data_IF_462376108902
#
_entry.id   IF_462376108902
#
_cell.length_a   1.000
_cell.length_b   1.000
_cell.length_c   1.000
_cell.angle_alpha   90.00
_cell.angle_beta   90.00
_cell.angle_gamma   90.00
#
_symmetry.space_group_name_H-M   'P 1'
#
loop_
_entity.id
_entity.type
_entity.pdbx_description
1 polymer ?
#
# COMPACT_ATOMS: atom_id res chain seq x y z
N UNK A 1 -5.01 26.69 3.69
CA UNK A 1 -4.95 26.51 4.91
C UNK A 1 -5.23 25.34 5.65
N UNK A 2 -4.74 24.32 6.41
CA UNK A 2 -5.54 23.08 6.62
C UNK A 2 -6.10 23.55 7.97
N UNK A 3 -6.81 22.74 8.84
CA UNK A 3 -7.44 22.29 10.07
C UNK A 3 -7.11 22.97 11.15
N UNK A 4 -5.49 22.71 11.34
CA UNK A 4 -4.30 23.55 11.75
C UNK A 4 -3.93 24.68 12.13
N UNK A 5 -4.64 25.53 11.06
CA UNK A 5 -4.36 27.05 10.88
C UNK A 5 -2.41 27.19 9.95
N UNK A 6 -1.77 25.69 9.59
CA UNK A 6 -0.74 26.01 8.60
C UNK A 6 -1.11 26.24 7.35
N UNK A 7 -0.35 26.93 6.45
CA UNK A 7 -0.30 27.27 5.44
C UNK A 7 0.55 26.06 4.53
N UNK A 8 -0.51 25.25 3.72
CA UNK A 8 -0.03 24.34 3.00
C UNK A 8 -0.41 24.41 1.78
N UNK A 9 0.49 23.61 0.31
CA UNK A 9 0.16 23.70 -0.57
C UNK A 9 -1.35 23.58 -1.16
N UNK A 10 -1.51 24.23 -2.07
CA UNK A 10 -3.20 24.12 -2.41
C UNK A 10 -3.26 22.43 -3.47
N UNK A 11 -2.68 21.97 -3.80
CA UNK A 11 -2.43 20.44 -4.04
C UNK A 11 -2.88 19.51 -3.03
N UNK A 12 -2.21 19.42 -1.98
CA UNK A 12 -1.92 18.80 -1.02
C UNK A 12 -3.20 18.86 0.23
N UNK A 13 -4.08 20.19 0.14
CA UNK A 13 -5.17 19.93 0.50
C UNK A 13 -6.46 19.21 0.08
N UNK A 14 -7.61 18.66 0.96
CA UNK A 14 -8.84 18.26 0.37
C UNK A 14 -9.72 19.03 1.01
N UNK A 15 -11.00 18.41 0.61
CA UNK A 15 -12.46 19.12 0.67
C UNK A 15 -12.64 17.52 1.52
N UNK A 16 -13.60 18.28 2.75
CA UNK A 16 -14.06 17.20 3.96
C UNK A 16 -14.54 16.55 2.66
N UNK A 17 -15.35 14.87 3.26
CA UNK A 17 -16.06 14.34 2.19
C UNK A 17 -17.79 14.53 3.03
N UNK A 18 -18.96 14.51 2.33
CA UNK A 18 -19.83 15.15 2.63
C UNK A 18 -21.01 14.24 3.60
N UNK A 19 -20.29 12.71 3.20
CA UNK A 19 -21.11 11.81 3.58
C UNK A 19 -20.62 11.30 5.55
N UNK A 20 -21.41 11.56 6.03
CA UNK A 20 -21.64 10.93 7.45
C UNK A 20 -20.94 10.10 7.51
N UNK A 21 -20.16 10.00 8.75
CA UNK A 21 -19.38 8.28 8.82
C UNK A 21 -17.81 8.81 8.56
N UNK A 22 -17.39 9.34 8.76
CA UNK A 22 -15.64 9.44 8.96
C UNK A 22 -15.73 9.25 10.24
N UNK A 23 -15.54 7.90 10.82
CA UNK A 23 -15.20 7.27 11.99
C UNK A 23 -13.63 7.12 12.33
N UNK A 24 -13.27 7.91 12.45
CA UNK A 24 -12.11 8.84 13.17
C UNK A 24 -11.02 7.51 12.56
N UNK A 25 -10.30 7.76 11.65
CA UNK A 25 -8.75 7.82 11.67
C UNK A 25 -8.52 9.12 12.08
N UNK A 26 -7.63 8.52 13.41
CA UNK A 26 -6.82 9.31 14.42
C UNK A 26 -5.61 8.92 13.86
N UNK A 27 -5.62 9.23 12.29
CA UNK A 27 -4.11 9.64 11.53
C UNK A 27 -4.25 10.89 11.61
N UNK A 28 -3.04 11.99 12.13
CA UNK A 28 -2.81 13.49 12.54
C UNK A 28 -2.17 13.47 11.50
N UNK A 29 -3.38 13.20 9.69
CA UNK A 29 -2.87 14.08 8.26
C UNK A 29 -3.74 15.23 8.60
N UNK A 30 -3.22 15.84 8.58
CA UNK A 30 -3.83 17.42 8.33
C UNK A 30 -4.00 18.13 7.25
N UNK A 31 -4.83 17.15 6.31
CA UNK A 31 -4.51 17.50 4.61
C UNK A 31 -5.79 17.91 4.61
N UNK A 32 -6.82 18.62 5.66
CA UNK A 32 -7.96 19.13 4.93
C UNK A 32 -7.99 20.24 5.32
N UNK A 33 -8.49 20.93 4.33
CA UNK A 33 -9.16 22.52 4.39
C UNK A 33 -9.71 23.05 5.88
N UNK A 34 -9.36 24.02 6.77
CA UNK A 34 -10.26 24.42 7.68
C UNK A 34 -11.47 24.60 7.46
N UNK A 35 -12.02 23.84 8.67
CA UNK A 35 -13.77 23.96 8.66
C UNK A 35 -14.28 25.08 8.15
N UNK A 36 -13.88 25.84 9.10
CA UNK A 36 -14.85 27.90 8.80
C UNK A 36 -14.25 28.00 7.07
N UNK A 37 -13.23 27.42 6.70
CA UNK A 37 -13.28 28.15 4.97
C UNK A 37 -14.18 27.16 4.11
N UNK A 38 -14.18 25.97 5.12
CA UNK A 38 -15.29 24.88 4.26
C UNK A 38 -16.48 25.45 4.19
N UNK A 39 -17.18 25.64 5.31
CA UNK A 39 -18.13 25.90 5.58
C UNK A 39 -18.49 27.51 5.00
N UNK A 40 -17.49 28.21 4.39
CA UNK A 40 -17.68 29.51 3.85
C UNK A 40 -17.40 28.47 2.39
N UNK A 41 -16.76 28.19 1.97
CA UNK A 41 -16.68 27.66 0.57
C UNK A 41 -18.43 26.69 0.23
N UNK A 42 -19.03 26.22 0.45
CA UNK A 42 -20.14 25.63 0.96
C UNK A 42 -21.59 26.43 0.96
N UNK A 43 -21.06 28.03 0.63
CA UNK A 43 -22.11 28.90 0.88
C UNK A 43 -22.91 29.14 -0.68
N UNK A 44 -23.48 29.11 -1.21
CA UNK A 44 -24.21 29.08 -2.72
C UNK A 44 -23.08 30.46 -3.67
N UNK A 45 -22.85 31.47 -2.57
CA UNK A 45 -22.68 32.48 -3.29
C UNK A 45 -20.93 32.20 -3.87
N UNK A 46 -20.21 31.25 -3.22
CA UNK A 46 -19.06 30.81 -3.37
C UNK A 46 -18.47 29.53 -4.18
N UNK A 47 -19.82 29.71 -4.66
CA UNK A 47 -19.56 28.35 -5.94
C UNK A 47 -18.71 28.12 -7.14
N UNK A 48 -18.50 29.47 -7.46
CA UNK A 48 -17.32 29.07 -8.56
C UNK A 48 -16.03 29.63 -7.99
N UNK A 49 -15.78 30.03 -6.46
CA UNK A 49 -14.49 29.56 -5.88
C UNK A 49 -14.15 28.35 -5.70
N UNK A 50 -15.15 27.60 -4.90
CA UNK A 50 -14.72 26.01 -4.85
C UNK A 50 -15.15 25.39 -6.06
N UNK A 51 -15.21 25.43 -7.35
CA UNK A 51 -15.06 25.07 -8.65
C UNK A 51 -13.46 25.68 -9.09
N UNK A 52 -13.16 27.07 -8.76
CA UNK A 52 -11.75 27.31 -9.45
C UNK A 52 -10.78 26.53 -8.37
N UNK A 53 -11.19 26.46 -6.84
CA UNK A 53 -10.23 25.44 -6.27
C UNK A 53 -10.09 24.17 -7.01
N UNK A 54 -11.12 23.62 -6.99
CA UNK A 54 -11.25 22.00 -7.89
C UNK A 54 -10.49 22.12 -8.90
N UNK A 55 -10.34 23.03 -9.85
CA UNK A 55 -9.34 23.44 -10.99
C UNK A 55 -8.22 23.40 -10.50
N UNK A 56 -7.68 23.91 -9.55
CA UNK A 56 -6.01 24.12 -9.00
C UNK A 56 -5.81 22.91 -8.20
N UNK A 57 -7.24 22.04 -8.51
CA UNK A 57 -6.85 20.47 -7.68
C UNK A 57 -6.85 20.37 -6.20
N UNK A 58 -7.74 21.14 -5.33
CA UNK A 58 -8.32 21.04 -4.06
C UNK A 58 -9.74 19.59 -4.93
N UNK A 59 -9.61 18.23 -4.33
CA UNK A 59 -10.68 17.33 -4.44
C UNK A 59 -11.03 16.79 -3.51
N UNK A 60 -12.41 16.46 -3.34
CA UNK A 60 -13.11 16.04 -2.07
C UNK A 60 -12.11 14.76 -2.32
N UNK A 61 -11.46 14.17 -0.90
CA UNK A 61 -11.30 12.98 -0.37
C UNK A 61 -11.77 12.02 -0.33
N UNK A 62 -11.72 11.04 -1.79
CA UNK A 62 -11.96 9.45 -1.85
C UNK A 62 -10.62 8.96 -1.89
N UNK A 63 -10.94 7.56 -1.80
CA UNK A 63 -9.96 6.57 -1.37
C UNK A 63 -8.35 6.56 -2.61
N UNK A 64 -9.44 6.84 -3.84
CA UNK A 64 -8.61 6.78 -5.25
C UNK A 64 -7.93 8.06 -5.03
N UNK A 65 -8.47 9.09 -4.92
CA UNK A 65 -7.78 10.38 -4.73
C UNK A 65 -6.38 10.68 -3.75
N UNK A 66 -7.14 9.87 -2.72
CA UNK A 66 -6.09 9.83 -1.24
C UNK A 66 -4.95 8.55 -1.77
N UNK A 67 -5.28 7.60 -2.50
CA UNK A 67 -4.41 6.76 -3.37
C UNK A 67 -2.93 7.65 -3.94
N UNK A 68 -4.13 8.14 -5.50
CA UNK A 68 -3.29 8.85 -6.03
C UNK A 68 -1.87 9.99 -5.62
N UNK A 69 -2.79 10.99 -4.87
CA UNK A 69 -1.88 12.07 -3.88
C UNK A 69 -1.25 11.91 -2.60
N UNK A 70 -1.48 10.75 -2.11
CA UNK A 70 -0.42 10.34 -0.78
C UNK A 70 -0.09 9.67 -1.03
N UNK A 71 -0.45 8.23 -0.94
CA UNK A 71 0.39 7.03 -1.28
C UNK A 71 0.73 6.36 -2.31
N UNK A 72 0.71 6.77 -3.35
CA UNK A 72 1.53 6.76 -4.55
C UNK A 72 2.77 7.33 -4.44
N UNK A 73 2.99 8.58 -4.64
CA UNK A 73 4.05 9.64 -4.31
C UNK A 73 5.19 9.24 -3.07
N UNK A 74 4.67 8.70 -1.83
CA UNK A 74 5.00 8.39 -0.76
C UNK A 74 5.43 6.95 -0.59
N UNK A 75 5.10 6.07 -1.81
CA UNK A 75 5.37 4.77 -1.04
C UNK A 75 6.45 4.36 -0.35
N UNK A 76 7.02 4.78 -0.99
CA UNK A 76 8.52 4.06 0.06
C UNK A 76 8.42 4.40 1.64
N UNK A 77 7.72 5.10 2.29
CA UNK A 77 7.54 5.92 3.56
C UNK A 77 6.03 5.84 4.36
N UNK A 78 5.40 5.84 3.04
CA UNK A 78 3.91 6.04 3.78
C UNK A 78 3.23 4.62 4.94
N UNK A 79 3.79 3.14 4.39
CA UNK A 79 3.60 2.16 5.20
C UNK A 79 4.16 2.25 7.12
N UNK A 80 3.66 2.20 8.07
CA UNK A 80 4.03 2.19 8.86
C UNK A 80 3.57 0.46 9.96
N UNK A 81 4.33 0.36 11.12
CA UNK A 81 3.52 -0.91 11.51
C UNK A 81 1.96 -0.23 12.10
N UNK A 82 1.68 0.88 12.64
CA UNK A 82 0.28 0.90 12.63
C UNK A 82 -0.58 1.20 11.72
N UNK A 83 0.11 1.35 10.58
CA UNK A 83 -1.10 1.95 9.12
C UNK A 83 -0.83 0.50 8.41
N UNK A 84 -0.50 0.14 8.13
CA UNK A 84 0.38 -0.97 7.05
C UNK A 84 -0.77 -2.04 6.75
N UNK A 85 -1.47 -2.53 7.72
CA UNK A 85 -2.59 -3.44 7.40
C UNK A 85 -4.36 -2.61 7.11
N UNK A 86 -4.42 -1.47 7.56
CA UNK A 86 -5.67 -0.72 7.47
C UNK A 86 -5.09 0.00 5.57
N UNK A 87 -4.35 0.44 5.29
CA UNK A 87 -3.44 0.56 4.18
C UNK A 87 -3.96 -0.07 3.24
N UNK A 88 -3.23 -1.58 3.22
CA UNK A 88 -3.31 -2.36 2.46
C UNK A 88 -4.75 -3.18 2.21
N UNK A 89 -6.01 -2.80 2.98
CA UNK A 89 -7.22 -3.61 3.10
C UNK A 89 -7.95 -2.11 2.01
N UNK A 90 -7.70 -1.13 2.33
CA UNK A 90 -8.28 0.20 1.31
C UNK A 90 -8.13 -0.33 0.14
N UNK A 91 -6.45 -0.56 -0.28
CA UNK A 91 -5.89 -1.07 -1.63
C UNK A 91 -6.77 -2.36 -2.66
N UNK A 92 -6.48 -3.02 -1.34
CA UNK A 92 -7.66 -4.29 -2.64
C UNK A 92 -9.37 -3.72 -2.32
N UNK A 93 -9.69 -3.37 -1.44
CA UNK A 93 -11.08 -2.67 -1.59
C UNK A 93 -11.40 -2.26 -2.51
N UNK A 94 -10.30 -1.46 -3.13
CA UNK A 94 -10.52 -0.17 -4.33
C UNK A 94 -10.43 -1.67 -5.54
N UNK A 95 -9.14 -2.50 -5.38
CA UNK A 95 -8.98 -3.40 -6.26
C UNK A 95 -10.32 -4.49 -6.72
N UNK A 96 -10.94 -4.57 -5.43
CA UNK A 96 -12.32 -5.32 -5.89
C UNK A 96 -13.78 -4.51 -6.48
N UNK A 97 -13.40 -3.14 -6.07
CA UNK A 97 -14.38 -2.45 -7.20
C UNK A 97 -14.16 -2.15 -8.24
N UNK A 98 -12.60 -2.73 -9.21
CA UNK A 98 -12.32 -2.59 -10.16
C UNK A 98 -11.91 -0.69 -10.11
N UNK A 99 -11.94 0.03 -9.29
CA UNK A 99 -11.41 1.45 -9.03
C UNK A 99 -9.97 1.64 -9.61
N UNK A 100 -9.21 0.29 -9.04
CA UNK A 100 -7.75 0.50 -9.36
C UNK A 100 -7.11 -0.48 -10.11
N UNK A 101 -6.34 -0.71 -10.71
CA UNK A 101 -5.63 -1.75 -11.96
C UNK A 101 -4.31 -1.99 -11.72
N UNK A 102 -3.80 -2.92 -12.25
CA UNK A 102 -2.17 -2.98 -12.60
C UNK A 102 -1.81 -2.44 -12.60
N UNK A 103 -2.37 -1.43 -13.27
CA UNK A 103 -1.06 0.17 -13.82
C UNK A 103 -0.76 0.71 -12.63
N UNK A 104 -2.07 1.50 -11.59
CA UNK A 104 -1.72 1.91 -10.42
C UNK A 104 -1.05 1.13 -9.27
N UNK A 105 -1.28 -0.82 -9.09
CA UNK A 105 -0.85 -1.23 -8.43
C UNK A 105 0.69 -1.65 -8.46
N UNK A 106 0.87 -1.02 -10.08
CA UNK A 106 2.80 -1.40 -9.90
C UNK A 106 2.96 0.14 -9.92
N UNK A 107 2.74 1.21 -9.58
CA UNK A 107 3.31 2.17 -8.79
C UNK A 107 3.64 1.86 -7.42
N UNK A 108 2.70 0.87 -6.61
CA UNK A 108 3.04 0.72 -5.00
C UNK A 108 4.14 -0.67 -5.19
N UNK A 109 4.61 -1.06 -5.71
CA UNK A 109 5.85 -1.84 -5.79
C UNK A 109 7.03 -1.25 -4.57
N UNK A 110 7.12 -0.06 -4.11
CA UNK A 110 7.87 0.48 -3.12
C UNK A 110 7.00 0.59 -1.89
N UNK A 111 6.07 0.09 -1.91
CA UNK A 111 4.92 0.17 -0.86
C UNK A 111 5.34 -0.64 0.45
N UNK A 112 5.75 -0.36 1.69
CA UNK A 112 6.25 -1.60 2.08
C UNK A 112 4.99 -2.07 3.07
N UNK A 113 4.99 -3.71 2.62
CA UNK A 113 4.04 -4.80 3.25
C UNK A 113 4.67 -5.50 4.65
N UNK A 114 3.99 -5.59 5.49
CA UNK A 114 4.12 -6.47 6.60
C UNK A 114 5.02 -7.97 6.38
N UNK A 115 5.86 -8.06 6.91
CA UNK A 115 6.55 -9.56 6.86
C UNK A 115 5.88 -10.35 8.02
N UNK A 116 6.35 -11.86 7.35
CA UNK A 116 6.11 -13.05 8.62
C UNK A 116 6.70 -12.61 9.81
N UNK A 117 7.82 -11.96 10.00
CA UNK A 117 8.49 -11.45 10.91
C UNK A 117 8.05 -10.23 11.92
N UNK A 118 7.30 -9.66 11.38
CA UNK A 118 6.42 -8.32 12.07
C UNK A 118 7.47 -7.20 11.42
N UNK A 119 8.30 -7.07 10.48
CA UNK A 119 8.95 -5.75 9.68
C UNK A 119 8.49 -5.62 8.60
N UNK A 120 8.89 -4.63 7.91
CA UNK A 120 8.05 -4.05 6.77
C UNK A 120 8.99 -3.42 5.34
N UNK A 121 8.94 -4.14 5.08
CA UNK A 121 9.73 -4.02 3.56
C UNK A 121 9.71 -3.92 2.07
N UNK A 122 10.06 -3.11 1.01
CA UNK A 122 8.73 -3.30 -0.26
C UNK A 122 8.36 -4.09 -0.91
N UNK A 123 6.85 -3.92 -1.40
CA UNK A 123 6.24 -5.30 -1.97
C UNK A 123 7.50 -5.76 -3.10
N UNK A 124 8.15 -4.78 -3.50
CA UNK A 124 9.16 -5.64 -4.71
C UNK A 124 9.96 -6.52 -3.85
N UNK A 125 10.37 -6.69 -2.74
CA UNK A 125 11.27 -7.40 -2.38
C UNK A 125 10.96 -8.51 -1.40
N UNK A 126 9.23 -8.16 -1.40
CA UNK A 126 8.68 -9.40 -0.90
C UNK A 126 8.33 -10.64 -1.63
N UNK A 127 8.00 -11.89 -1.15
CA UNK A 127 7.72 -12.95 -1.80
C UNK A 127 6.33 -13.96 -0.75
N UNK A 128 5.55 -14.82 -1.38
CA UNK A 128 4.45 -15.25 -0.64
C UNK A 128 5.13 -16.38 0.36
N UNK A 129 4.71 -16.10 1.90
CA UNK A 129 4.62 -16.86 2.49
C UNK A 129 4.33 -18.16 2.38
N UNK A 130 4.57 -19.74 2.61
CA UNK A 130 3.91 -20.97 2.75
C UNK A 130 2.13 -20.86 2.80
N UNK A 131 1.64 -19.92 3.24
CA UNK A 131 0.45 -19.58 3.99
C UNK A 131 -0.15 -19.48 2.58
N UNK A 132 0.18 -18.78 1.68
CA UNK A 132 -0.73 -18.59 0.59
C UNK A 132 -0.37 -19.46 -0.48
N UNK A 133 0.58 -20.61 -0.32
CA UNK A 133 0.52 -21.74 -1.24
C UNK A 133 1.47 -21.35 -2.34
N UNK A 134 2.48 -20.74 -2.36
CA UNK A 134 3.56 -20.17 -3.49
C UNK A 134 3.64 -21.62 -4.57
N UNK A 135 4.19 -21.84 -5.25
CA UNK A 135 4.53 -22.90 -6.22
C UNK A 135 6.11 -23.57 -5.69
N UNK A 136 6.41 -23.03 -4.84
CA UNK A 136 7.93 -23.07 -4.32
C UNK A 136 7.38 -23.13 -2.87
N UNK A 137 7.44 -23.34 -2.21
CA UNK A 137 7.65 -23.41 -0.66
C UNK A 137 9.22 -23.10 0.02
N UNK A 138 9.48 -22.15 -0.25
CA UNK A 138 11.00 -21.92 0.61
C UNK A 138 11.14 -21.36 1.92
N UNK A 139 9.81 -20.64 2.21
CA UNK A 139 9.92 -20.30 3.74
C UNK A 139 10.43 -21.04 4.77
N UNK A 140 10.31 -22.08 4.90
CA UNK A 140 10.52 -23.06 5.53
C UNK A 140 12.47 -23.27 6.01
N UNK A 141 12.89 -22.84 4.61
CA UNK A 141 14.19 -23.02 4.31
C UNK A 141 15.41 -21.75 4.73
N UNK A 142 14.69 -20.35 4.37
CA UNK A 142 14.92 -18.93 4.26
C UNK A 142 14.74 -18.37 5.24
N UNK A 143 13.27 -18.53 6.61
CA UNK A 143 13.19 -17.63 7.19
C UNK A 143 14.03 -17.43 8.75
N UNK A 144 14.56 -18.18 8.64
CA UNK A 144 16.11 -18.16 9.37
C UNK A 144 17.26 -17.15 8.97
N UNK A 145 17.16 -16.83 8.17
CA UNK A 145 18.16 -15.88 7.30
C UNK A 145 17.57 -14.81 6.97
N UNK A 146 16.49 -14.75 5.88
CA UNK A 146 16.08 -13.80 5.11
C UNK A 146 14.31 -13.10 5.90
N UNK A 147 14.19 -11.94 6.18
CA UNK A 147 13.08 -11.50 6.32
C UNK A 147 12.10 -11.00 5.04
N UNK A 148 11.70 -11.91 4.27
CA UNK A 148 11.22 -11.45 2.99
C UNK A 148 9.82 -11.38 2.63
N UNK A 149 9.25 -12.72 3.80
CA UNK A 149 8.02 -13.46 3.38
C UNK A 149 6.49 -12.44 3.48
N UNK A 150 5.60 -12.27 2.81
CA UNK A 150 4.62 -11.82 3.35
C UNK A 150 3.89 -12.20 4.49
N UNK A 151 3.79 -11.34 5.12
CA UNK A 151 2.52 -11.99 6.20
C UNK A 151 1.23 -12.23 5.73
N UNK A 152 0.86 -13.28 6.38
CA UNK A 152 -0.85 -13.89 5.84
C UNK A 152 -1.52 -12.94 7.35
N UNK A 153 -0.89 -12.08 7.92
CA UNK A 153 -2.09 -11.22 9.01
C UNK A 153 -2.95 -10.46 7.49
N UNK A 154 -2.60 -10.26 6.76
CA UNK A 154 -3.25 -9.59 5.29
C UNK A 154 -4.66 -10.23 5.22
N UNK A 155 -4.88 -11.78 5.12
CA UNK A 155 -5.79 -12.59 5.18
C UNK A 155 -6.98 -13.30 6.08
N UNK A 156 -5.91 -13.65 7.64
CA UNK A 156 -6.05 -13.81 8.46
C UNK A 156 -7.09 -12.68 9.43
N UNK A 157 -6.93 -11.56 9.51
CA UNK A 157 -7.11 -10.35 9.96
C UNK A 157 -8.61 -9.97 10.11
N UNK A 158 -9.40 -9.84 11.35
CA UNK A 158 -10.64 -9.69 11.24
C UNK A 158 -11.46 -8.63 10.25
N UNK A 159 -10.22 -7.53 10.59
CA UNK A 159 -10.75 -6.55 9.07
C UNK A 159 -10.92 -6.61 7.84
N UNK A 160 -10.24 -7.84 7.09
CA UNK A 160 -10.05 -8.81 6.46
C UNK A 160 -11.09 -9.81 5.68
N UNK A 161 -11.56 -10.13 7.13
CA UNK A 161 -12.75 -11.32 6.87
C UNK A 161 -14.16 -11.23 6.33
N UNK A 162 -14.25 -11.67 5.26
CA UNK A 162 -15.25 -11.69 4.28
C UNK A 162 -15.00 -13.09 3.96
N UNK A 163 -17.03 -13.63 4.52
CA UNK A 163 -17.04 -15.23 4.71
C UNK A 163 -16.86 -14.80 2.70
N UNK A 164 -16.32 -16.26 2.36
CA UNK A 164 -15.95 -16.54 0.71
C UNK A 164 -15.08 -15.89 -0.03
N UNK A 165 -13.96 -14.92 0.55
CA UNK A 165 -13.13 -14.52 -0.13
C UNK A 165 -12.38 -15.38 -0.47
N UNK A 166 -11.77 -15.33 -2.00
CA UNK A 166 -10.78 -16.27 -2.63
C UNK A 166 -9.01 -15.61 -2.86
N UNK A 167 -8.60 -16.70 -1.64
CA UNK A 167 -6.96 -16.49 -1.68
C UNK A 167 -6.47 -16.11 -3.08
N UNK A 168 -6.91 -16.94 -3.96
CA UNK A 168 -6.58 -16.47 -6.01
C UNK A 168 -6.61 -15.26 -6.25
N UNK A 169 -7.59 -14.37 -5.79
CA UNK A 169 -7.82 -12.99 -6.12
C UNK A 169 -6.80 -12.19 -4.76
N UNK A 170 -6.74 -12.24 -3.77
CA UNK A 170 -5.49 -11.37 -2.55
C UNK A 170 -4.55 -11.70 -3.64
N UNK A 171 -3.48 -13.24 -3.72
CA UNK A 171 -2.37 -13.47 -4.40
C UNK A 171 -2.58 -12.23 -5.64
N UNK A 172 -3.46 -12.46 -6.38
CA UNK A 172 -3.56 -11.55 -7.82
C UNK A 172 -3.04 -10.33 -7.54
N UNK A 173 -3.40 -9.17 -6.70
CA UNK A 173 -3.45 -8.43 -5.92
C UNK A 173 -2.21 -7.98 -5.96
N UNK A 174 -1.44 -8.80 -4.72
CA UNK A 174 -0.25 -8.89 -4.13
C UNK A 174 0.79 -9.06 -5.20
N UNK A 175 0.65 -10.06 -6.28
CA UNK A 175 1.81 -10.00 -7.54
C UNK A 175 1.65 -8.81 -8.78
N UNK A 176 0.10 -8.13 -8.39
CA UNK A 176 0.22 -7.00 -9.34
C UNK A 176 1.23 -5.74 -8.72
N UNK A 177 0.85 -5.48 -7.71
CA UNK A 177 1.14 -4.41 -6.65
C UNK A 177 3.27 -5.15 -6.70
N UNK A 178 3.60 -6.05 -6.83
CA UNK A 178 4.91 -6.30 -7.06
C UNK A 178 5.45 -7.78 -6.26
N UNK A 179 4.79 -8.23 -5.44
CA UNK A 179 4.93 -9.36 -4.66
C UNK A 179 5.66 -10.62 -5.55
N UNK A 180 6.74 -11.02 -5.57
CA UNK A 180 7.70 -11.88 -6.03
C UNK A 180 6.73 -13.28 -5.72
N UNK A 181 6.43 -13.97 -6.82
CA UNK A 181 5.92 -15.72 -6.70
C UNK A 181 6.89 -16.77 -6.72
N UNK A 182 8.25 -16.18 -7.61
CA UNK A 182 9.07 -17.23 -7.52
C UNK A 182 10.59 -16.70 -7.14
N UNK A 183 11.96 -17.19 -6.58
CA UNK A 183 12.81 -16.06 -6.31
C UNK A 183 13.48 -16.31 -7.54
N UNK A 184 13.48 -15.55 -8.01
CA UNK A 184 14.71 -15.51 -9.51
C UNK A 184 16.35 -16.18 -8.80
N UNK A 185 16.84 -17.13 -9.65
CA UNK A 185 18.02 -18.00 -9.49
C UNK A 185 18.75 -16.72 -9.66
N UNK A 186 20.15 -16.38 -8.95
CA UNK A 186 21.07 -15.73 -8.90
C UNK A 186 21.85 -16.67 -9.91
N UNK A 187 21.87 -15.77 -11.50
CA UNK A 187 22.77 -16.65 -12.16
C UNK A 187 24.30 -16.03 -12.16
N UNK A 188 25.49 -17.18 -11.51
CA UNK A 188 26.60 -17.57 -11.04
C UNK A 188 27.57 -16.96 -12.89
N UNK A 189 27.30 -15.13 -13.19
CA UNK A 189 28.65 -15.34 -14.55
C UNK A 189 29.59 -16.04 -14.17
N UNK A 190 30.10 -16.32 -13.06
CA UNK A 190 31.78 -17.00 -13.58
C UNK A 190 31.36 -17.78 -12.96
N UNK A 191 32.62 -18.94 -13.56
CA UNK A 191 32.89 -19.82 -13.46
C UNK A 191 33.43 -19.96 -11.92
N UNK A 192 32.93 -20.84 -10.79
CA UNK A 192 33.26 -20.70 -9.39
C UNK A 192 34.46 -21.95 -9.22
N UNK A 193 35.40 -21.76 -8.75
CA UNK A 193 36.14 -22.63 -8.59
C UNK A 193 35.73 -23.93 -8.33
N UNK A 194 36.12 -25.07 -7.78
CA UNK A 194 35.53 -26.37 -6.52
C UNK A 194 35.38 -26.05 -5.52
N UNK A 195 36.81 -25.27 -4.56
CA UNK A 195 36.69 -24.77 -3.77
C UNK A 195 35.43 -23.65 -3.36
N UNK A 196 35.46 -22.75 -4.47
CA UNK A 196 33.97 -21.52 -3.76
C UNK A 196 32.80 -22.27 -4.00
N UNK A 197 32.45 -23.43 -5.28
CA UNK A 197 31.65 -23.82 -5.27
C UNK A 197 31.09 -25.11 -4.07
N UNK A 198 32.05 -25.87 -3.52
CA UNK A 198 32.05 -26.14 -1.95
C UNK A 198 31.47 -25.51 -0.84
N UNK A 199 31.89 -23.78 -0.99
CA UNK A 199 31.80 -22.84 -0.33
C UNK A 199 30.09 -22.15 -0.08
N UNK A 200 29.35 -22.61 -1.51
CA UNK A 200 28.07 -22.35 -1.51
C UNK A 200 27.63 -23.27 -1.79
N UNK A 201 27.50 -24.67 -0.96
CA UNK A 201 27.22 -25.91 -0.49
C UNK A 201 26.82 -26.86 -2.11
N UNK A 202 27.62 -26.68 -2.99
CA UNK A 202 27.01 -26.77 -4.48
C UNK A 202 28.35 -28.61 -4.01
N UNK A 203 28.18 -29.62 -3.34
CA UNK A 203 29.14 -30.11 -3.63
C UNK A 203 28.90 -31.95 -4.45
N UNK A 204 29.70 -32.18 -5.66
CA UNK A 204 29.39 -33.04 -6.24
C UNK A 204 28.74 -34.93 -5.72
#
# INVERSE_FOLDING_TARGET
>A
MDQDNHLQLIKDIYFPAETIGDSGTSDSDNLFINKIIFDWLNEKTQKSIKQWLQTLGVIQRTDLTFLNKTIIPNASTYNTSENALKTIIMLFMLFQKHDIEKKELNQLKKLKLLTTRGTLIAAEQCCFCDQYKPRLPLEEYLKAKEDKFLSFDYVTSDIFKKENEDLTERRRFFIMMGVQEELHPIVFNRKLTSYEAAGHGFCD
#
